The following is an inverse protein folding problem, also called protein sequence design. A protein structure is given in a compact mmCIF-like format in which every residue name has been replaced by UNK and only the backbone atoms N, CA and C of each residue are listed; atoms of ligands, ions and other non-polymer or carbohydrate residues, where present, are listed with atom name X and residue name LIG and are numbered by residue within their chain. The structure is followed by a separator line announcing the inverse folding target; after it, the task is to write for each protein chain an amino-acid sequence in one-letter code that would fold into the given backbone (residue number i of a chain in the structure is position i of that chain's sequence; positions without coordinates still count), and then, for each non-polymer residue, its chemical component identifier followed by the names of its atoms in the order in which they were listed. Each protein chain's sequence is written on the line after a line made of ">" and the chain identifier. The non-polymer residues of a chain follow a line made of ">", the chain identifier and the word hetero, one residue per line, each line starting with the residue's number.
data_IF_572418090589
#
_entry.id   IF_572418090589
#
_cell.length_a   1.000
_cell.length_b   1.000
_cell.length_c   1.000
_cell.angle_alpha   90.00
_cell.angle_beta   90.00
_cell.angle_gamma   90.00
#
_symmetry.space_group_name_H-M   'P 1'
#
loop_
_entity.id
_entity.type
_entity.pdbx_description
1 polymer ?
#
# COMPACT_ATOMS: atom_id res chain seq x y z
N UNK A 1 -0.03 21.98 -7.38
CA UNK A 1 1.07 22.60 -6.33
C UNK A 1 2.74 22.90 -7.17
N UNK A 2 2.99 21.76 -7.15
CA UNK A 2 4.49 22.24 -7.83
C UNK A 2 4.41 21.95 -9.20
N UNK A 3 3.93 21.75 -10.11
CA UNK A 3 3.52 22.66 -11.26
C UNK A 3 3.75 24.43 -11.62
N UNK A 4 2.53 24.43 -10.79
CA UNK A 4 1.97 25.66 -10.60
C UNK A 4 2.71 26.95 -10.20
N UNK A 5 3.65 26.44 -8.79
CA UNK A 5 4.69 27.30 -8.51
C UNK A 5 6.23 26.98 -9.21
N UNK A 6 6.41 26.01 -9.74
CA UNK A 6 7.44 25.72 -10.56
C UNK A 6 7.50 27.27 -12.03
N UNK A 7 6.22 26.99 -12.67
CA UNK A 7 5.80 27.95 -13.66
C UNK A 7 6.16 29.05 -13.54
N UNK A 8 5.78 29.59 -12.09
CA UNK A 8 5.43 30.87 -11.99
C UNK A 8 6.98 31.61 -11.43
N UNK A 9 7.94 30.74 -11.15
CA UNK A 9 9.25 30.78 -10.73
C UNK A 9 10.38 30.94 -12.19
N UNK A 10 9.85 30.01 -12.72
CA UNK A 10 10.64 30.25 -14.41
C UNK A 10 10.11 31.60 -15.16
N UNK A 11 8.70 31.68 -15.14
CA UNK A 11 8.43 33.16 -15.90
C UNK A 11 8.67 34.24 -15.30
N UNK A 12 9.29 34.03 -13.62
CA UNK A 12 9.77 35.12 -13.05
C UNK A 12 11.68 34.89 -13.39
N UNK A 13 12.48 34.50 -14.14
CA UNK A 13 13.49 33.99 -14.82
C UNK A 13 14.50 33.29 -13.85
N UNK A 14 13.88 32.46 -13.06
CA UNK A 14 14.46 31.24 -12.75
C UNK A 14 14.73 30.15 -13.56
N UNK A 15 16.27 29.20 -13.53
CA UNK A 15 16.64 28.55 -14.86
C UNK A 15 15.78 27.47 -14.25
N UNK A 16 14.91 26.73 -15.24
CA UNK A 16 13.93 25.62 -14.95
C UNK A 16 14.55 24.28 -14.55
N UNK A 17 16.26 24.44 -15.05
CA UNK A 17 16.78 23.17 -14.89
C UNK A 17 17.13 23.10 -13.16
N UNK A 18 17.95 24.18 -13.01
CA UNK A 18 17.59 24.25 -11.62
C UNK A 18 16.57 24.07 -10.87
N UNK A 19 15.20 24.77 -10.89
CA UNK A 19 14.12 24.40 -10.05
C UNK A 19 14.20 23.24 -10.41
N UNK A 20 14.25 22.27 -11.26
CA UNK A 20 13.71 20.47 -11.38
C UNK A 20 14.59 19.80 -10.48
N UNK A 21 16.32 20.36 -10.36
CA UNK A 21 17.10 19.74 -9.82
C UNK A 21 16.88 19.91 -7.93
N UNK A 22 16.55 21.15 -7.86
CA UNK A 22 15.98 21.40 -6.47
C UNK A 22 14.56 20.75 -5.79
N UNK A 23 13.96 20.30 -6.70
CA UNK A 23 12.78 19.50 -6.14
C UNK A 23 13.08 18.27 -6.55
N UNK A 24 13.99 17.86 -6.98
CA UNK A 24 14.34 16.60 -6.85
C UNK A 24 14.83 15.84 -5.72
N UNK A 25 15.74 17.12 -5.23
CA UNK A 25 16.72 16.64 -4.20
C UNK A 25 16.05 17.44 -2.79
N UNK A 26 15.04 17.77 -2.80
CA UNK A 26 14.13 18.33 -1.84
C UNK A 26 13.09 16.97 -1.95
N UNK A 27 12.27 16.71 -2.81
CA UNK A 27 12.02 15.38 -2.97
C UNK A 27 12.49 14.05 -2.50
N UNK A 28 13.79 13.65 -2.35
CA UNK A 28 14.51 12.85 -2.34
C UNK A 28 14.65 13.11 -0.64
N UNK A 29 15.07 13.97 0.03
CA UNK A 29 15.50 14.39 1.02
C UNK A 29 14.16 13.95 2.51
N UNK A 30 13.09 14.46 1.88
CA UNK A 30 11.81 14.34 2.06
C UNK A 30 11.83 12.96 2.59
N UNK A 31 11.37 12.35 1.18
CA UNK A 31 11.35 10.36 1.15
C UNK A 31 11.92 9.78 2.22
N UNK A 32 13.44 10.06 2.69
CA UNK A 32 14.37 10.04 3.35
C UNK A 32 14.23 10.24 4.44
N UNK A 33 13.79 11.29 4.58
CA UNK A 33 12.84 11.49 6.20
C UNK A 33 12.03 10.73 6.61
N UNK A 34 10.77 10.56 5.66
CA UNK A 34 9.57 9.86 5.72
C UNK A 34 9.88 8.40 6.24
N UNK A 35 10.86 7.68 5.65
CA UNK A 35 11.30 6.91 5.65
C UNK A 35 12.12 6.58 7.44
N UNK A 36 12.89 7.17 7.74
CA UNK A 36 13.13 7.67 9.20
C UNK A 36 12.12 7.62 10.47
N UNK A 37 11.07 8.50 9.82
CA UNK A 37 9.61 9.16 10.73
C UNK A 37 8.47 7.69 10.59
N UNK A 38 8.45 6.76 9.67
CA UNK A 38 7.73 5.92 9.35
C UNK A 38 7.73 4.77 10.80
N UNK A 39 6.57 4.19 11.03
CA UNK A 39 6.60 3.10 11.89
C UNK A 39 6.26 2.10 11.70
N UNK A 40 7.27 0.68 11.77
CA UNK A 40 7.14 -0.89 11.28
C UNK A 40 6.05 -0.95 11.87
N UNK A 41 4.65 -1.57 10.87
CA UNK A 41 3.83 -2.74 11.77
C UNK A 41 3.79 -4.02 11.68
N UNK A 42 4.52 -4.70 12.60
CA UNK A 42 4.82 -5.98 13.07
C UNK A 42 3.90 -6.89 13.49
N UNK A 43 2.93 -6.03 14.51
CA UNK A 43 2.51 -6.72 15.77
C UNK A 43 1.26 -6.97 14.92
N UNK A 44 0.13 -8.16 15.45
CA UNK A 44 -0.84 -8.77 15.02
C UNK A 44 -2.10 -7.15 15.35
N UNK A 45 -1.37 -7.11 16.55
CA UNK A 45 -2.47 -5.80 17.08
C UNK A 45 -2.50 -4.37 16.58
N UNK A 46 -1.01 -4.62 16.20
CA UNK A 46 -0.75 -3.04 15.51
C UNK A 46 -1.86 -3.25 13.95
N UNK A 47 -1.08 -4.50 12.92
CA UNK A 47 -2.47 -4.48 11.82
C UNK A 47 -3.87 -4.66 12.41
N UNK A 48 -4.82 -5.12 13.48
CA UNK A 48 -5.55 -5.16 13.84
C UNK A 48 -6.46 -3.52 13.44
N UNK A 49 -5.88 -2.65 14.47
CA UNK A 49 -5.95 -1.33 14.80
C UNK A 49 -5.54 -0.33 13.41
N UNK A 50 -4.52 -0.38 12.50
CA UNK A 50 -4.37 0.24 11.15
C UNK A 50 -5.87 -0.55 10.29
N UNK A 51 -5.81 -1.75 10.26
CA UNK A 51 -7.52 -2.18 9.36
C UNK A 51 -8.92 -1.57 10.10
N UNK A 52 -8.82 -1.83 11.51
CA UNK A 52 -9.71 -1.41 11.52
C UNK A 52 -10.22 0.28 11.29
N UNK A 53 -8.97 1.14 11.54
CA UNK A 53 -9.10 2.00 11.54
C UNK A 53 -9.33 2.87 9.55
N UNK A 54 -8.78 2.24 9.19
CA UNK A 54 -8.95 2.27 7.74
C UNK A 54 -10.14 1.60 7.19
N UNK A 55 -10.97 0.95 7.71
CA UNK A 55 -12.51 0.19 7.37
C UNK A 55 -13.68 0.82 8.49
N UNK A 56 -12.89 1.59 8.97
CA UNK A 56 -13.61 2.28 10.11
C UNK A 56 -14.99 1.12 11.40
N UNK A 57 -14.11 -0.14 10.80
CA UNK A 57 -15.02 -1.59 11.65
C UNK A 57 -14.01 -2.39 12.45
N UNK A 58 -14.12 -2.07 13.39
CA UNK A 58 -13.25 -3.17 14.62
C UNK A 58 -13.50 -4.51 14.19
N UNK A 59 -14.45 -5.12 14.27
CA UNK A 59 -14.87 -6.63 13.14
C UNK A 59 -14.01 -6.89 12.33
N UNK A 60 -14.39 -5.83 11.24
CA UNK A 60 -13.72 -6.21 10.02
C UNK A 60 -12.07 -6.12 9.95
N UNK A 61 -11.10 -5.27 10.90
CA UNK A 61 -9.75 -5.49 11.47
C UNK A 61 -9.28 -6.40 11.95
N UNK A 62 -10.52 -7.04 12.81
CA UNK A 62 -9.42 -8.15 13.55
C UNK A 62 -10.01 -9.68 12.73
N UNK A 63 -10.85 -10.24 11.40
CA UNK A 63 -10.85 -10.64 10.34
C UNK A 63 -9.76 -10.90 9.89
N UNK A 64 -9.42 -9.41 8.99
CA UNK A 64 -8.03 -8.84 8.47
C UNK A 64 -7.01 -9.02 8.88
N UNK A 65 -6.46 -9.44 10.12
CA UNK A 65 -5.21 -8.95 10.80
C UNK A 65 -5.39 -10.91 11.28
N UNK A 66 -6.46 -11.72 11.83
CA UNK A 66 -6.27 -13.17 11.68
C UNK A 66 -6.13 -13.81 10.12
N UNK A 67 -6.59 -13.03 8.39
CA UNK A 67 -5.93 -13.39 7.35
C UNK A 67 -4.80 -13.45 7.26
N UNK A 68 -4.04 -12.04 7.64
CA UNK A 68 -2.49 -11.95 7.61
C UNK A 68 -1.94 -12.80 8.30
N UNK A 69 -2.49 -13.07 9.58
CA UNK A 69 -1.21 -14.31 10.64
C UNK A 69 -1.37 -15.39 9.57
N UNK A 70 -2.57 -16.09 9.21
CA UNK A 70 -2.54 -17.62 8.50
C UNK A 70 -2.03 -17.02 7.07
N UNK A 71 -2.22 -16.23 6.57
CA UNK A 71 -1.07 -15.74 5.01
C UNK A 71 0.12 -15.18 5.12
N UNK A 72 0.78 -14.72 6.05
CA UNK A 72 2.07 -14.21 5.99
C UNK A 72 2.00 -12.97 5.41
N UNK A 73 3.33 -11.94 6.02
CA UNK A 73 3.49 -10.42 5.38
C UNK A 73 3.47 -10.25 4.23
N UNK A 74 3.56 -11.17 3.08
CA UNK A 74 4.14 -10.91 2.00
C UNK A 74 2.69 -11.79 0.86
N UNK A 75 2.11 -12.08 1.45
CA UNK A 75 0.78 -13.31 0.99
C UNK A 75 -0.54 -11.99 0.54
N UNK A 76 -1.57 -12.37 -0.64
CA UNK A 76 -2.48 -11.88 -1.42
C UNK A 76 -3.67 -12.56 -0.54
N UNK A 77 -4.48 -10.92 -0.32
CA UNK A 77 -5.72 -11.46 0.56
C UNK A 77 -7.22 -10.64 -0.66
N UNK A 78 -7.76 -11.68 -1.03
CA UNK A 78 -9.03 -11.58 -2.21
C UNK A 78 -10.27 -11.18 -1.04
N UNK A 79 -11.24 -10.74 -2.02
CA UNK A 79 -12.56 -10.35 -1.10
C UNK A 79 -13.45 -10.97 -2.18
N UNK A 80 -14.11 -11.75 -1.94
CA UNK A 80 -15.45 -12.29 -3.04
C UNK A 80 -17.03 -11.86 -1.55
N UNK A 81 -18.26 -11.85 -2.52
CA UNK A 81 -19.11 -11.57 -2.02
C UNK A 81 -19.43 -13.24 -2.22
N UNK A 82 -20.02 -13.33 -0.29
CA UNK A 82 -21.00 -14.48 0.16
C UNK A 82 -22.23 -14.75 0.19
N UNK A 83 -23.01 -15.15 -0.47
CA UNK A 83 -24.19 -15.02 -0.84
C UNK A 83 -24.96 -15.49 0.66
N UNK A 84 -24.38 -15.72 1.54
CA UNK A 84 -24.54 -16.39 2.96
C UNK A 84 -24.37 -14.88 4.25
N UNK A 85 -25.16 -14.88 4.77
CA UNK A 85 -24.72 -14.28 6.25
C UNK A 85 -23.43 -14.39 7.24
N UNK A 86 -22.96 -15.85 6.94
CA UNK A 86 -21.49 -15.36 8.03
C UNK A 86 -20.18 -15.11 6.90
N UNK A 87 -19.46 -14.51 7.61
CA UNK A 87 -17.95 -14.31 7.24
C UNK A 87 -17.06 -15.22 7.20
N UNK A 88 -16.56 -15.94 6.19
CA UNK A 88 -15.35 -17.10 6.25
C UNK A 88 -14.57 -16.38 5.93
N UNK A 89 -13.29 -17.24 6.67
CA UNK A 89 -11.98 -17.32 6.15
C UNK A 89 -11.23 -18.23 5.47
N UNK A 90 -11.11 -18.80 4.02
CA UNK A 90 -10.46 -19.82 3.58
C UNK A 90 -9.55 -19.82 3.05
N UNK A 91 -8.24 -20.45 4.12
CA UNK A 91 -6.87 -20.26 3.36
C UNK A 91 -6.74 -21.43 2.14
N UNK A 92 -6.93 -21.15 1.17
CA UNK A 92 -6.37 -21.85 0.14
C UNK A 92 -5.10 -22.17 -0.82
N UNK A 93 -4.14 -23.08 -0.80
CA UNK A 93 -2.93 -22.97 -1.30
C UNK A 93 -3.58 -22.78 -2.89
N UNK A 94 -3.12 -21.56 -3.46
CA UNK A 94 -3.41 -21.39 -4.66
C UNK A 94 -3.00 -20.15 -5.44
N UNK A 95 -2.58 -19.72 -7.21
CA UNK A 95 -1.47 -19.23 -7.44
C UNK A 95 -1.89 -18.24 -8.19
N UNK A 96 -2.11 -17.02 -8.31
CA UNK A 96 -2.89 -15.32 -8.59
C UNK A 96 -2.38 -15.22 -9.84
N UNK A 97 -3.16 -15.00 -10.70
CA UNK A 97 -2.61 -14.24 -11.71
C UNK A 97 -2.53 -12.59 -11.91
N UNK A 98 -1.65 -12.56 -12.00
CA UNK A 98 -1.50 -10.49 -11.80
C UNK A 98 -1.48 -9.98 -13.30
N UNK A 99 -2.84 -10.09 -13.48
CA UNK A 99 -2.82 -9.31 -14.93
C UNK A 99 -2.23 -7.90 -15.83
N UNK A 100 -1.42 -7.90 -15.53
CA UNK A 100 -0.86 -6.21 -15.08
C UNK A 100 0.24 -5.99 -16.26
N UNK A 101 1.10 -6.91 -16.63
CA UNK A 101 2.29 -6.84 -17.60
C UNK A 101 2.38 -8.16 -18.86
N UNK A 102 2.64 -8.15 -19.93
CA UNK A 102 2.94 -8.96 -20.83
C UNK A 102 4.49 -9.78 -20.72
N UNK A 103 5.28 -9.63 -19.81
CA UNK A 103 6.60 -10.05 -20.21
C UNK A 103 7.35 -10.57 -19.19
N UNK A 104 7.25 -10.32 -17.72
CA UNK A 104 8.11 -11.39 -16.88
C UNK A 104 7.15 -12.14 -16.18
N UNK A 105 7.52 -13.58 -15.88
CA UNK A 105 6.82 -14.68 -15.39
C UNK A 105 6.97 -14.61 -13.62
N UNK A 106 6.69 -14.02 -12.92
CA UNK A 106 6.80 -14.48 -11.57
C UNK A 106 5.82 -15.28 -10.73
N UNK A 107 5.75 -16.04 -9.67
CA UNK A 107 4.33 -16.97 -9.12
C UNK A 107 4.47 -16.77 -7.82
N UNK A 108 3.63 -15.55 -7.39
CA UNK A 108 3.31 -15.66 -5.65
C UNK A 108 1.62 -16.30 -5.01
N UNK A 109 2.44 -16.70 -3.98
CA UNK A 109 0.85 -17.24 -3.73
C UNK A 109 -0.24 -16.46 -3.27
N UNK A 110 -1.95 -16.88 -3.24
CA UNK A 110 -2.92 -15.64 -2.57
C UNK A 110 -4.20 -16.59 -1.96
N UNK A 111 -4.69 -15.96 -1.46
CA UNK A 111 -6.09 -16.31 -0.58
C UNK A 111 -7.03 -15.54 -0.96
N UNK A 112 -8.42 -16.39 -1.29
CA UNK A 112 -9.74 -15.73 -1.14
C UNK A 112 -10.59 -15.36 0.07
N UNK A 113 -10.93 -14.61 0.20
CA UNK A 113 -11.64 -13.87 1.23
C UNK A 113 -13.09 -13.93 0.89
#
# INVERSE_FOLDING_TARGET
>A
AIVNEGMKNVTAGANPVGIRRGIELATKAAVDALHEMSHTVESKSDIAQVASISSANEEVGKLIADAMEKVGNDGVITIEESKGIDTSLDVVEGMDYLNQLPSYHYLLPYIVI
#
